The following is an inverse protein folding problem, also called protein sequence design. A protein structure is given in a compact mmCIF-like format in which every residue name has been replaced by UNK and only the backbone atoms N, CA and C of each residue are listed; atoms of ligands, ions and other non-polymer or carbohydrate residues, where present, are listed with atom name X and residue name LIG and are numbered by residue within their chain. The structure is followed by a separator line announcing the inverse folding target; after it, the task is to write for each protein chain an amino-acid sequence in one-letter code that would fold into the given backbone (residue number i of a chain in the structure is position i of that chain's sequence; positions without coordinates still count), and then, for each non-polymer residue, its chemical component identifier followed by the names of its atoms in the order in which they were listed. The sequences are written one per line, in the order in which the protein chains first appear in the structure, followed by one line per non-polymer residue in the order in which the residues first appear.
data_IF_238240434185
#
_entry.id   IF_238240434185
#
_cell.length_a   1.000
_cell.length_b   1.000
_cell.length_c   1.000
_cell.angle_alpha   90.00
_cell.angle_beta   90.00
_cell.angle_gamma   90.00
#
_symmetry.space_group_name_H-M   'P 1'
#
loop_
_entity.id
_entity.type
_entity.pdbx_description
1 polymer ?
#
# COMPACT_ATOMS: atom_id res chain seq x y z
N UNK A 1 -54.88 6.36 -58.76
CA UNK A 1 -52.94 5.61 -58.61
C UNK A 1 -52.51 5.92 -58.15
N UNK A 2 -51.71 5.68 -56.93
CA UNK A 2 -51.08 5.54 -55.36
C UNK A 2 -51.76 5.34 -54.29
N UNK A 3 -51.73 3.92 -54.09
CA UNK A 3 -50.76 2.80 -53.50
C UNK A 3 -50.96 3.13 -51.89
N UNK A 4 -50.52 1.99 -51.28
CA UNK A 4 -50.52 1.77 -50.34
C UNK A 4 -49.61 2.50 -49.58
N UNK A 5 -49.89 2.67 -47.60
CA UNK A 5 -48.67 2.39 -46.73
C UNK A 5 -49.42 1.89 -45.08
N UNK A 6 -49.55 0.99 -44.39
CA UNK A 6 -49.85 0.84 -43.34
C UNK A 6 -48.85 1.20 -42.56
N UNK A 7 -49.03 2.23 -41.30
CA UNK A 7 -48.46 2.38 -40.65
C UNK A 7 -48.11 1.14 -39.47
N UNK A 8 -46.42 0.58 -39.63
CA UNK A 8 -46.29 -0.50 -38.43
C UNK A 8 -45.98 0.56 -37.59
N UNK A 9 -46.72 0.23 -36.11
CA UNK A 9 -46.20 0.66 -34.89
C UNK A 9 -45.32 -0.44 -34.72
N UNK A 10 -43.89 0.43 -34.28
CA UNK A 10 -42.09 -0.31 -33.87
C UNK A 10 -42.37 0.10 -32.18
N UNK A 11 -43.10 -0.67 -31.64
CA UNK A 11 -42.40 -0.63 -30.13
C UNK A 11 -41.36 -0.97 -30.18
N UNK A 12 -40.24 0.40 -29.68
CA UNK A 12 -39.30 0.15 -29.37
C UNK A 12 -39.38 0.48 -27.68
N UNK A 13 -38.90 -0.53 -27.41
CA UNK A 13 -38.85 -1.28 -25.96
C UNK A 13 -37.41 -0.48 -25.78
N UNK A 14 -37.54 0.95 -25.05
CA UNK A 14 -35.76 1.20 -24.50
C UNK A 14 -35.99 0.02 -23.45
N UNK A 15 -34.85 -1.06 -23.69
CA UNK A 15 -34.66 -2.05 -22.54
C UNK A 15 -33.18 -0.89 -22.02
N UNK A 16 -33.54 -0.22 -21.13
CA UNK A 16 -32.29 0.80 -20.12
C UNK A 16 -32.00 -0.58 -19.45
N UNK A 17 -30.86 -1.13 -19.65
CA UNK A 17 -29.45 -1.71 -19.19
C UNK A 17 -29.37 -0.67 -17.87
N UNK A 18 -29.89 -0.40 -17.19
CA UNK A 18 -29.41 -0.60 -15.38
C UNK A 18 -28.41 -1.14 -15.15
N UNK A 19 -27.45 -1.85 -15.62
CA UNK A 19 -25.94 -1.47 -14.83
C UNK A 19 -26.28 -1.21 -13.65
N UNK A 20 -26.42 -0.99 -12.77
CA UNK A 20 -26.13 -1.30 -11.69
C UNK A 20 -25.49 -2.50 -11.01
N UNK A 21 -23.64 -1.87 -11.42
CA UNK A 21 -22.76 -2.10 -10.63
C UNK A 21 -23.20 -1.80 -8.95
N UNK A 22 -23.66 -2.90 -8.61
CA UNK A 22 -23.34 -2.47 -7.00
C UNK A 22 -22.19 -2.65 -6.58
N UNK A 23 -21.94 -1.40 -5.81
CA UNK A 23 -21.11 -0.95 -4.93
C UNK A 23 -21.26 -1.97 -3.99
N UNK A 24 -20.36 -3.00 -4.28
CA UNK A 24 -20.50 -3.92 -2.92
C UNK A 24 -18.98 -3.68 -2.62
N UNK A 25 -19.34 -2.97 -0.97
CA UNK A 25 -18.37 -2.35 -0.50
C UNK A 25 -17.67 -3.91 0.28
N UNK A 26 -16.47 -4.50 -0.02
CA UNK A 26 -16.06 -5.39 0.63
C UNK A 26 -15.69 -5.62 2.10
N UNK A 27 -16.95 -5.93 2.71
CA UNK A 27 -16.53 -5.38 4.42
C UNK A 27 -15.40 -6.40 4.24
N UNK A 28 -14.48 -5.93 5.33
CA UNK A 28 -13.59 -6.58 6.50
C UNK A 28 -13.91 -7.34 7.77
N UNK A 29 -13.83 -8.78 7.71
CA UNK A 29 -14.50 -9.38 8.63
C UNK A 29 -13.86 -9.04 9.76
N UNK A 30 -14.45 -9.38 11.06
CA UNK A 30 -14.31 -9.18 12.26
C UNK A 30 -14.49 -10.49 13.19
N UNK A 31 -13.94 -11.04 13.90
CA UNK A 31 -13.87 -11.92 15.22
C UNK A 31 -15.24 -11.32 16.34
N UNK A 32 -16.37 -12.02 16.17
CA UNK A 32 -17.34 -11.99 17.28
C UNK A 32 -16.57 -11.45 18.84
N UNK A 33 -17.21 -10.36 19.49
CA UNK A 33 -16.48 -10.37 20.88
C UNK A 33 -15.06 -10.49 21.08
N UNK A 34 -14.60 -9.60 19.61
CA UNK A 34 -12.89 -9.75 19.73
C UNK A 34 -12.12 -11.31 19.47
N UNK A 35 -12.62 -12.03 19.50
CA UNK A 35 -11.66 -13.59 19.19
C UNK A 35 -11.33 -14.12 20.58
N UNK A 36 -10.28 -14.70 20.26
CA UNK A 36 -9.06 -15.66 21.32
C UNK A 36 -7.85 -14.67 21.89
N UNK A 37 -7.87 -13.74 21.42
CA UNK A 37 -7.30 -12.49 21.59
C UNK A 37 -7.67 -11.61 22.74
N UNK A 38 -8.44 -11.82 23.02
CA UNK A 38 -9.31 -11.03 24.65
C UNK A 38 -8.82 -11.15 25.77
N UNK A 39 -7.79 -12.00 26.15
CA UNK A 39 -7.06 -12.72 27.08
C UNK A 39 -5.90 -12.99 27.10
N UNK A 40 -4.75 -12.32 26.11
CA UNK A 40 -3.54 -12.40 25.39
C UNK A 40 -2.71 -11.27 26.12
N UNK A 41 -1.12 -11.92 26.18
CA UNK A 41 -0.29 -10.46 26.51
C UNK A 41 0.66 -10.34 24.95
N UNK A 42 1.11 -9.50 24.47
CA UNK A 42 1.65 -9.31 24.04
C UNK A 42 2.70 -9.49 23.19
N UNK A 43 2.80 -9.98 21.95
CA UNK A 43 4.28 -10.93 21.67
C UNK A 43 5.74 -9.77 21.93
N UNK A 44 6.47 -10.26 22.30
CA UNK A 44 7.74 -9.19 22.23
C UNK A 44 8.32 -9.07 20.80
N UNK A 45 8.98 -8.21 20.35
CA UNK A 45 9.47 -7.58 19.52
C UNK A 45 10.86 -8.54 19.03
N UNK A 46 11.66 -9.25 19.98
CA UNK A 46 12.41 -10.38 19.51
C UNK A 46 11.78 -11.81 19.20
N UNK A 47 10.73 -12.33 19.25
CA UNK A 47 9.56 -13.88 19.19
C UNK A 47 9.47 -13.20 18.40
N UNK A 48 8.74 -12.12 17.75
CA UNK A 48 8.19 -11.30 16.26
C UNK A 48 9.06 -11.93 15.04
N UNK A 49 10.54 -11.30 15.66
CA UNK A 49 11.39 -11.58 14.92
C UNK A 49 12.28 -12.96 14.36
N UNK A 50 11.67 -13.75 15.14
CA UNK A 50 11.64 -15.48 14.65
C UNK A 50 11.14 -16.36 14.20
N UNK A 51 9.31 -15.73 13.87
CA UNK A 51 8.54 -16.11 13.48
C UNK A 51 8.15 -15.89 12.20
N UNK A 52 9.57 -14.45 11.57
CA UNK A 52 9.28 -14.29 10.41
C UNK A 52 10.13 -15.09 9.66
N UNK A 53 9.32 -15.51 8.43
CA UNK A 53 10.19 -16.24 7.45
C UNK A 53 10.00 -16.52 6.24
N UNK A 54 9.90 -17.92 5.92
CA UNK A 54 9.04 -18.55 4.84
C UNK A 54 8.81 -20.15 5.03
N UNK A 55 7.73 -20.27 4.84
CA UNK A 55 6.76 -21.16 5.30
C UNK A 55 6.46 -21.90 3.80
N UNK A 56 6.38 -23.14 4.49
CA UNK A 56 5.49 -24.39 3.20
C UNK A 56 4.63 -24.47 3.82
N UNK A 57 3.11 -24.43 2.99
CA UNK A 57 1.99 -24.58 2.95
C UNK A 57 1.82 -26.17 3.15
N UNK A 58 1.38 -27.31 3.78
CA UNK A 58 0.83 -28.43 4.04
C UNK A 58 -0.93 -28.63 3.74
N UNK A 59 -1.18 -27.55 4.60
CA UNK A 59 -2.78 -27.28 4.49
C UNK A 59 -3.03 -26.20 3.99
N UNK A 60 -4.45 -25.93 2.84
CA UNK A 60 -4.98 -24.84 2.40
C UNK A 60 -3.58 -24.36 0.87
N UNK A 61 -2.94 -25.37 0.78
CA UNK A 61 -1.98 -25.01 -0.59
C UNK A 61 -2.78 -24.65 -1.97
N UNK A 62 -3.85 -25.26 -2.05
CA UNK A 62 -4.95 -24.83 -3.28
C UNK A 62 -5.48 -23.41 -3.16
N UNK A 63 -5.21 -22.78 -2.06
CA UNK A 63 -5.91 -21.45 -2.04
C UNK A 63 -4.56 -20.16 -1.64
N UNK A 64 -3.76 -20.67 -1.38
CA UNK A 64 -2.37 -19.40 -1.08
C UNK A 64 -1.09 -20.58 -1.82
N UNK A 65 -1.63 -21.02 -2.06
CA UNK A 65 -0.13 -21.68 -2.91
C UNK A 65 0.78 -22.48 -2.12
N UNK A 66 2.21 -22.81 -2.65
CA UNK A 66 3.05 -24.12 -1.95
C UNK A 66 3.70 -23.28 -0.77
N UNK A 67 4.24 -21.91 -0.63
CA UNK A 67 4.62 -21.10 0.22
C UNK A 67 4.10 -20.11 0.19
N UNK A 68 4.43 -19.34 1.05
CA UNK A 68 4.19 -18.02 1.91
C UNK A 68 5.16 -17.40 2.60
N UNK A 69 5.35 -16.16 2.54
CA UNK A 69 6.08 -14.98 3.36
C UNK A 69 5.10 -14.78 4.37
N UNK A 70 5.84 -14.78 5.68
CA UNK A 70 5.52 -14.03 7.09
C UNK A 70 6.64 -13.18 7.22
N UNK A 71 5.51 -12.00 7.93
CA UNK A 71 6.54 -10.71 8.49
C UNK A 71 5.77 -9.76 9.31
N UNK A 72 6.26 -9.25 10.42
CA UNK A 72 6.19 -8.77 11.29
C UNK A 72 6.26 -7.34 10.69
N UNK A 73 5.18 -6.37 11.20
CA UNK A 73 5.20 -4.77 10.96
C UNK A 73 4.95 -4.29 12.26
N UNK A 74 5.59 -3.73 13.06
CA UNK A 74 4.89 -3.30 14.59
C UNK A 74 4.24 -4.16 15.19
N UNK A 75 2.99 -4.32 14.86
CA UNK A 75 1.89 -5.21 15.95
C UNK A 75 1.39 -6.32 15.35
N UNK A 76 1.15 -5.83 13.59
CA UNK A 76 0.69 -6.87 12.65
C UNK A 76 1.39 -8.29 12.27
N UNK A 77 0.69 -9.28 12.25
CA UNK A 77 1.19 -10.45 11.51
C UNK A 77 0.97 -10.30 9.84
N UNK A 78 1.49 -10.70 8.92
CA UNK A 78 0.99 -10.72 7.64
C UNK A 78 1.75 -11.76 7.24
N UNK A 79 0.88 -12.71 6.30
CA UNK A 79 1.01 -13.60 5.09
C UNK A 79 0.91 -12.96 3.93
N UNK A 80 1.46 -13.13 3.14
CA UNK A 80 1.81 -12.81 1.61
C UNK A 80 1.73 -14.17 1.07
N UNK A 81 1.05 -14.31 -0.46
CA UNK A 81 1.42 -15.39 -1.00
C UNK A 81 1.45 -15.48 -2.38
N UNK A 82 1.73 -16.24 -3.24
CA UNK A 82 1.98 -16.26 -4.54
C UNK A 82 0.88 -16.73 -5.43
N UNK A 83 -0.27 -17.81 -4.69
CA UNK A 83 -1.37 -18.19 -5.35
C UNK A 83 -2.06 -16.93 -5.12
N UNK A 84 -3.38 -16.94 -5.81
CA UNK A 84 -4.46 -15.96 -6.01
C UNK A 84 -3.77 -14.20 -5.28
N UNK A 85 -2.28 -14.46 -5.11
CA UNK A 85 -2.04 -13.08 -4.55
C UNK A 85 -2.52 -12.78 -3.01
N UNK A 86 -2.87 -13.55 -2.34
CA UNK A 86 -3.36 -13.39 -1.28
C UNK A 86 -2.63 -12.97 0.06
N UNK A 87 -3.34 -12.11 0.73
CA UNK A 87 -2.68 -11.47 2.21
C UNK A 87 -3.37 -11.42 3.40
N UNK A 88 -2.52 -11.77 4.19
CA UNK A 88 -3.43 -12.29 5.54
C UNK A 88 -2.91 -10.54 6.53
N UNK A 89 -3.65 -9.98 7.14
CA UNK A 89 -3.74 -9.35 8.54
C UNK A 89 -4.16 -9.59 9.43
N UNK A 90 -3.43 -10.19 10.67
CA UNK A 90 -3.72 -10.47 11.48
C UNK A 90 -2.99 -9.82 13.04
N UNK A 91 -3.52 -10.22 13.69
CA UNK A 91 -3.30 -9.58 15.51
C UNK A 91 -2.75 -10.76 16.21
N UNK A 92 -1.45 -10.45 16.58
CA UNK A 92 -1.17 -12.11 17.85
C UNK A 92 -0.77 -11.64 19.01
N UNK A 93 -0.98 -12.39 19.81
CA UNK A 93 -0.91 -12.52 21.44
C UNK A 93 -0.45 -14.39 22.05
N UNK A 94 -0.32 -13.70 23.52
CA UNK A 94 0.48 -14.95 23.97
C UNK A 94 -0.46 -15.34 24.61
N UNK A 95 -0.90 -16.46 24.79
CA UNK A 95 -1.57 -17.06 25.89
C UNK A 95 -1.01 -18.53 26.00
N UNK A 96 -0.51 -18.49 27.63
CA UNK A 96 0.22 -19.75 27.99
C UNK A 96 1.02 -19.81 27.75
N UNK A 97 1.43 -20.72 27.48
CA UNK A 97 2.86 -21.35 26.39
C UNK A 97 3.13 -21.20 24.94
N UNK A 98 1.92 -20.76 24.21
CA UNK A 98 1.79 -20.70 22.53
C UNK A 98 1.19 -19.02 22.01
N UNK A 99 1.29 -18.81 21.34
CA UNK A 99 1.16 -17.59 20.17
C UNK A 99 0.10 -17.70 19.41
N UNK A 100 -1.08 -17.13 19.44
CA UNK A 100 -2.93 -16.94 18.82
C UNK A 100 -2.35 -15.73 17.91
N UNK A 101 -2.66 -16.37 16.55
CA UNK A 101 -3.36 -15.24 15.63
C UNK A 101 -4.33 -15.06 15.08
N UNK A 102 -5.34 -14.47 15.07
CA UNK A 102 -6.24 -13.79 14.68
C UNK A 102 -6.78 -12.54 13.45
N UNK A 103 -7.70 -12.91 12.08
CA UNK A 103 -7.23 -11.94 11.51
C UNK A 103 -8.39 -12.27 10.02
N UNK A 104 -8.19 -11.40 9.01
CA UNK A 104 -8.70 -12.17 7.86
C UNK A 104 -7.52 -12.38 6.71
N UNK A 105 -7.95 -13.04 5.77
CA UNK A 105 -7.49 -13.28 4.46
C UNK A 105 -8.21 -12.79 3.41
N UNK A 106 -7.60 -11.97 2.30
CA UNK A 106 -7.69 -11.61 0.99
C UNK A 106 -6.94 -11.18 -0.12
N UNK A 107 -8.01 -11.95 -1.00
CA UNK A 107 -6.88 -11.43 -2.24
C UNK A 107 -6.92 -10.36 -3.14
N UNK A 108 -5.82 -9.92 -3.18
CA UNK A 108 -5.04 -8.16 -3.39
C UNK A 108 -6.22 -7.90 -4.87
N UNK A 109 -6.38 -8.83 -5.68
CA UNK A 109 -6.89 -8.26 -6.93
C UNK A 109 -8.47 -8.87 -7.24
N UNK A 110 -9.11 -9.01 -5.99
CA UNK A 110 -10.29 -9.27 -6.28
C UNK A 110 -11.21 -9.07 -4.49
N UNK A 111 -12.44 -9.11 -4.48
CA UNK A 111 -13.38 -9.21 -3.52
C UNK A 111 -13.32 -10.18 -2.57
N UNK A 112 -12.63 -11.55 -2.77
CA UNK A 112 -12.46 -12.77 -1.63
C UNK A 112 -11.99 -12.16 -0.46
N UNK A 113 -12.59 -12.30 0.74
CA UNK A 113 -11.98 -12.13 1.79
C UNK A 113 -12.81 -13.39 3.12
N UNK A 114 -11.93 -13.57 3.97
CA UNK A 114 -12.06 -14.49 4.91
C UNK A 114 -11.48 -14.15 6.33
N UNK A 115 -12.00 -14.78 7.52
CA UNK A 115 -11.79 -14.69 8.59
C UNK A 115 -10.52 -15.69 8.55
N UNK A 116 -9.86 -16.05 9.40
CA UNK A 116 -8.47 -16.36 9.80
C UNK A 116 -8.01 -16.97 11.23
N UNK A 117 -7.87 -18.23 11.79
CA UNK A 117 -6.62 -18.35 12.90
C UNK A 117 -5.74 -19.16 12.18
N UNK A 118 -4.50 -18.91 13.45
CA UNK A 118 -2.82 -19.57 13.27
C UNK A 118 -3.06 -19.48 15.06
N UNK A 119 -2.31 -20.49 15.04
CA UNK A 119 -1.52 -20.85 16.21
C UNK A 119 0.21 -21.41 16.26
N UNK A 120 0.83 -21.06 17.12
CA UNK A 120 2.13 -21.45 17.33
C UNK A 120 2.31 -21.93 18.79
N UNK A 121 1.68 -22.91 18.84
CA UNK A 121 1.67 -24.19 19.70
C UNK A 121 3.12 -24.61 21.05
N UNK A 122 2.69 -24.73 21.79
CA UNK A 122 4.23 -25.22 22.90
C UNK A 122 4.78 -26.14 22.11
N UNK A 123 4.41 -27.34 21.95
CA UNK A 123 4.87 -28.52 20.98
C UNK A 123 5.53 -28.48 19.77
N UNK A 124 5.31 -27.11 19.33
CA UNK A 124 5.38 -26.65 17.82
C UNK A 124 6.46 -25.40 17.68
N UNK A 125 6.95 -25.54 18.92
CA UNK A 125 8.21 -24.28 19.02
C UNK A 125 7.25 -23.36 19.86
N UNK A 126 6.04 -23.20 20.14
CA UNK A 126 5.77 -21.93 20.73
C UNK A 126 6.69 -21.77 22.20
N UNK A 127 7.08 -22.90 22.91
CA UNK A 127 8.02 -22.66 24.07
C UNK A 127 9.45 -21.94 24.07
N UNK A 128 10.27 -22.32 22.74
CA UNK A 128 11.27 -22.03 22.48
C UNK A 128 11.27 -20.72 22.06
N UNK A 129 10.19 -20.51 20.87
CA UNK A 129 10.51 -18.93 21.06
C UNK A 129 10.13 -18.07 21.97
N UNK A 130 9.35 -18.42 22.83
CA UNK A 130 9.29 -17.45 23.98
C UNK A 130 10.19 -17.35 25.50
N UNK A 131 10.82 -18.84 25.91
CA UNK A 131 11.85 -18.84 26.46
C UNK A 131 12.95 -18.65 25.96
N UNK A 132 13.50 -19.34 25.18
CA UNK A 132 14.71 -19.34 24.23
C UNK A 132 15.28 -18.15 23.52
N UNK A 133 14.55 -17.81 23.17
CA UNK A 133 14.59 -16.59 21.90
C UNK A 133 15.33 -16.89 20.77
N UNK A 134 15.25 -18.08 20.58
CA UNK A 134 15.92 -19.07 19.88
C UNK A 134 15.25 -19.24 18.22
N UNK A 135 16.05 -19.23 17.08
CA UNK A 135 15.18 -19.63 15.85
C UNK A 135 15.22 -21.45 16.03
N UNK A 136 13.94 -21.61 15.28
CA UNK A 136 13.92 -23.02 15.45
C UNK A 136 13.17 -22.90 14.29
N UNK A 137 14.10 -23.91 13.02
CA UNK A 137 13.98 -24.45 11.76
C UNK A 137 11.94 -25.70 12.16
N UNK A 138 11.43 -26.17 13.01
CA UNK A 138 10.59 -26.64 12.78
C UNK A 138 9.38 -25.69 13.24
N UNK A 139 9.07 -24.79 13.49
CA UNK A 139 8.00 -23.88 13.86
C UNK A 139 6.94 -24.75 12.96
N UNK A 140 5.44 -24.90 13.23
CA UNK A 140 4.65 -25.74 12.64
C UNK A 140 3.20 -24.14 13.07
N UNK A 141 2.65 -23.46 12.51
CA UNK A 141 1.81 -22.73 12.41
C UNK A 141 0.57 -23.80 11.95
N UNK A 142 -0.64 -23.76 12.82
CA UNK A 142 -1.77 -24.72 12.85
C UNK A 142 -3.33 -23.84 12.88
N UNK A 143 -3.87 -24.05 12.04
CA UNK A 143 -5.15 -22.94 12.29
C UNK A 143 -6.27 -23.36 11.39
N UNK A 144 -7.14 -22.51 10.92
CA UNK A 144 -8.46 -22.43 9.70
C UNK A 144 -8.61 -21.02 9.51
N UNK A 145 -9.20 -21.31 8.02
CA UNK A 145 -9.56 -20.01 7.26
C UNK A 145 -10.71 -20.39 7.16
N UNK A 146 -12.01 -19.29 7.04
CA UNK A 146 -13.21 -19.59 6.37
C UNK A 146 -13.65 -18.05 5.06
N UNK A 147 -14.60 -18.05 4.24
CA UNK A 147 -14.98 -17.34 3.36
C UNK A 147 -15.88 -16.39 4.25
N UNK A 148 -15.83 -14.69 4.23
CA UNK A 148 -16.70 -13.92 4.68
C UNK A 148 -16.02 -13.73 6.58
N UNK A 149 -17.53 -13.75 7.20
CA UNK A 149 -17.32 -13.67 8.72
C UNK A 149 -17.82 -15.41 9.01
N UNK A 150 -18.03 -15.94 8.25
CA UNK A 150 -18.31 -17.46 8.56
C UNK A 150 -17.01 -18.36 9.40
N UNK A 151 -17.59 -19.04 10.28
CA UNK A 151 -16.82 -19.61 10.88
C UNK A 151 -15.38 -19.96 10.28
N UNK A 152 -14.38 -20.43 10.81
CA UNK A 152 -13.44 -20.68 10.40
C UNK A 152 -13.04 -22.86 10.05
N UNK A 153 -13.27 -23.12 8.89
CA UNK A 153 -12.97 -24.31 8.62
C UNK A 153 -12.48 -24.78 7.63
N UNK A 154 -11.74 -24.68 7.24
CA UNK A 154 -10.42 -25.14 6.18
C UNK A 154 -9.56 -25.23 6.84
N UNK A 155 -8.74 -26.34 7.15
CA UNK A 155 -7.57 -26.28 7.55
C UNK A 155 -6.22 -25.65 7.12
N UNK A 156 -5.41 -24.77 7.96
CA UNK A 156 -4.13 -24.22 7.43
C UNK A 156 -2.65 -24.59 7.82
N UNK A 157 -2.17 -25.05 7.69
CA UNK A 157 -1.17 -25.92 8.24
C UNK A 157 0.33 -24.58 7.79
N UNK A 158 0.82 -24.55 8.22
CA UNK A 158 2.39 -23.64 7.94
C UNK A 158 3.58 -24.18 8.59
N UNK A 159 4.22 -24.44 7.85
CA UNK A 159 5.81 -24.95 8.46
C UNK A 159 6.70 -24.04 7.90
N UNK A 160 7.70 -23.70 8.82
CA UNK A 160 8.85 -22.88 8.76
C UNK A 160 10.23 -23.47 7.83
N UNK A 161 9.93 -22.74 6.85
CA UNK A 161 11.85 -23.52 6.28
C UNK A 161 12.68 -22.90 6.50
N UNK A 162 12.70 -21.71 6.26
CA UNK A 162 14.03 -20.82 6.08
C UNK A 162 13.85 -19.21 6.46
N UNK A 163 14.39 -18.37 7.03
CA UNK A 163 14.59 -16.89 7.39
C UNK A 163 13.99 -15.86 6.03
N UNK A 164 13.64 -14.90 6.24
CA UNK A 164 13.40 -13.63 5.14
C UNK A 164 14.87 -13.55 4.98
N UNK A 165 14.92 -13.57 3.13
CA UNK A 165 16.22 -13.13 2.43
C UNK A 165 16.59 -11.74 3.21
N UNK A 166 18.16 -11.41 3.83
CA UNK A 166 18.72 -10.44 3.93
C UNK A 166 19.07 -9.70 2.54
N UNK A 167 18.36 -8.62 1.75
CA UNK A 167 19.35 -7.54 1.03
C UNK A 167 20.23 -6.97 1.43
N UNK A 168 21.42 -6.63 1.03
CA UNK A 168 22.51 -5.72 1.35
C UNK A 168 21.61 -3.82 1.02
N UNK A 169 20.73 -3.72 0.31
CA UNK A 169 20.03 -2.78 -0.10
C UNK A 169 18.79 -2.69 0.93
N UNK A 170 18.86 -1.09 0.65
CA UNK A 170 17.61 -0.85 1.91
C UNK A 170 16.16 -0.76 0.97
N UNK A 171 15.65 -1.68 0.47
CA UNK A 171 14.90 -2.22 -0.78
C UNK A 171 13.37 -1.50 -0.32
N UNK A 172 12.80 -0.50 -1.26
CA UNK A 172 11.70 0.15 -1.35
C UNK A 172 10.50 -0.25 -1.50
N UNK A 173 9.44 -0.60 -1.21
CA UNK A 173 7.98 -1.41 -1.28
C UNK A 173 6.98 -0.45 -1.31
N UNK A 174 6.80 0.44 -2.54
CA UNK A 174 6.15 1.52 -1.78
C UNK A 174 4.43 1.20 -2.23
N UNK A 175 3.85 2.03 -1.73
CA UNK A 175 1.99 1.93 -1.42
C UNK A 175 1.55 3.12 -2.21
N UNK A 176 1.36 2.92 -3.45
CA UNK A 176 0.51 4.66 -4.39
C UNK A 176 -0.41 4.66 -3.78
N UNK A 177 -1.09 6.11 -3.60
CA UNK A 177 -1.30 6.60 -2.78
C UNK A 177 -2.10 6.21 -1.62
N UNK A 178 -1.16 6.01 -0.84
CA UNK A 178 -1.00 5.73 0.40
C UNK A 178 -1.27 4.56 0.60
N UNK A 179 -1.39 3.22 -0.35
CA UNK A 179 -1.76 1.94 0.03
C UNK A 179 -2.39 0.84 -1.42
N UNK A 180 -3.55 1.58 -2.12
CA UNK A 180 -4.06 0.96 -2.86
C UNK A 180 -5.01 2.17 -3.41
N UNK A 181 -5.95 1.76 -4.65
CA UNK A 181 -7.06 2.42 -5.61
C UNK A 181 -8.04 1.81 -4.69
N UNK A 182 -9.52 3.03 -4.61
CA UNK A 182 -10.65 2.99 -4.87
C UNK A 182 -11.54 1.54 -5.32
N UNK A 183 -10.50 1.03 -6.93
CA UNK A 183 -11.01 0.15 -7.51
C UNK A 183 -10.68 -1.58 -6.75
N UNK A 184 -9.76 -1.13 -6.03
CA UNK A 184 -9.46 -2.45 -5.51
C UNK A 184 -10.38 -2.83 -3.81
N UNK A 185 -11.64 -1.79 -4.25
CA UNK A 185 -12.43 -2.26 -2.67
C UNK A 185 -11.58 -2.00 -1.27
N UNK A 186 -10.50 -1.88 -1.29
CA UNK A 186 -9.80 -1.64 0.31
C UNK A 186 -10.95 -1.00 1.42
N UNK A 187 -10.52 -0.62 3.01
CA UNK A 187 -11.53 -0.96 3.77
C UNK A 187 -11.15 1.03 3.56
N UNK A 188 -10.18 1.37 3.43
CA UNK A 188 -9.83 2.91 3.03
C UNK A 188 -9.85 3.42 2.21
N UNK A 189 -10.21 4.72 1.92
CA UNK A 189 -10.11 5.31 0.25
C UNK A 189 -8.82 5.79 0.05
N UNK A 190 -8.36 5.48 -1.28
CA UNK A 190 -7.04 6.49 -2.08
C UNK A 190 -6.55 7.05 -1.31
N UNK A 191 -5.35 7.83 -0.66
CA UNK A 191 -4.69 8.95 -0.50
C UNK A 191 -5.85 9.42 1.37
N UNK A 192 -6.27 8.18 1.87
CA UNK A 192 -7.10 8.90 3.20
C UNK A 192 -5.73 8.56 4.47
N UNK A 193 -5.79 8.98 5.08
CA UNK A 193 -5.52 8.97 6.67
C UNK A 193 -5.25 7.43 6.94
N UNK A 194 -6.24 6.82 6.81
CA UNK A 194 -6.67 5.32 7.29
C UNK A 194 -5.89 4.74 6.19
N UNK A 195 -5.76 4.69 5.12
CA UNK A 195 -4.89 3.92 4.12
C UNK A 195 -3.73 4.40 4.65
N UNK A 196 -3.21 5.17 4.62
CA UNK A 196 -1.38 5.19 5.40
C UNK A 196 -1.11 4.73 6.35
N UNK A 197 -2.52 4.60 7.60
CA UNK A 197 -1.92 3.56 8.18
C UNK A 197 -1.85 1.90 7.81
N UNK A 198 -2.53 1.39 7.35
CA UNK A 198 -2.65 0.01 6.41
C UNK A 198 -1.85 -0.52 5.69
N UNK A 199 -1.37 0.66 4.94
CA UNK A 199 0.09 0.21 4.05
C UNK A 199 0.60 -0.56 4.21
N UNK A 200 1.58 -0.46 5.94
CA UNK A 200 2.52 -1.73 6.57
C UNK A 200 1.84 -2.64 6.57
N UNK A 201 0.54 -3.01 6.61
CA UNK A 201 0.18 -4.30 6.89
C UNK A 201 -0.18 -4.87 5.49
N UNK A 202 0.07 -4.52 4.50
CA UNK A 202 0.28 -5.14 3.01
C UNK A 202 2.05 -5.69 2.66
N UNK A 203 2.80 -5.06 3.43
CA UNK A 203 4.23 -5.16 3.07
C UNK A 203 4.66 -3.81 2.56
N UNK A 204 4.24 -2.84 2.57
CA UNK A 204 4.77 -1.44 2.13
C UNK A 204 5.81 -1.44 3.27
N UNK A 205 7.10 -0.45 2.67
CA UNK A 205 7.77 0.20 3.58
C UNK A 205 7.95 1.84 3.61
N UNK A 206 6.96 2.41 2.20
CA UNK A 206 7.17 3.68 2.03
C UNK A 206 5.75 3.75 1.62
N UNK A 207 5.47 4.88 1.03
CA UNK A 207 3.95 5.19 0.48
C UNK A 207 4.35 6.38 -0.53
N UNK A 208 3.79 6.88 -1.55
CA UNK A 208 3.74 7.78 -2.50
C UNK A 208 1.98 8.37 -2.13
N UNK A 209 2.03 9.87 -2.53
CA UNK A 209 0.57 10.26 -1.73
C UNK A 209 0.45 11.44 -2.95
N UNK A 210 -0.55 11.46 -3.52
CA UNK A 210 -0.62 12.75 -4.52
C UNK A 210 -1.17 14.56 -3.84
N UNK A 211 -0.08 15.13 -4.07
CA UNK A 211 -0.70 16.83 -3.13
C UNK A 211 -1.47 17.46 -4.62
N UNK A 212 -1.97 18.40 -4.32
CA UNK A 212 -3.09 19.04 -4.90
C UNK A 212 -3.03 20.58 -3.92
N UNK A 213 -3.83 21.68 -4.62
CA UNK A 213 -3.87 23.06 -3.99
C UNK A 213 -5.48 22.94 -4.44
N UNK A 214 -5.86 23.65 -3.11
CA UNK A 214 -7.42 24.12 -2.82
C UNK A 214 -7.81 25.58 -3.65
N UNK A 215 -8.69 25.93 -3.82
CA UNK A 215 -8.47 27.52 -4.25
C UNK A 215 -8.04 28.74 -3.00
N UNK A 216 -8.00 27.98 -2.12
CA UNK A 216 -7.34 29.04 -1.00
C UNK A 216 -6.06 28.25 -0.48
N UNK A 217 -5.31 28.11 -1.40
CA UNK A 217 -3.90 27.59 -1.43
C UNK A 217 -3.69 26.34 -0.09
N UNK A 218 -4.82 25.90 0.22
CA UNK A 218 -4.70 24.71 1.15
C UNK A 218 -4.02 23.39 0.60
N UNK A 219 -3.13 22.86 1.10
CA UNK A 219 -2.15 21.60 0.13
C UNK A 219 -3.09 20.42 1.04
N UNK A 220 -4.02 19.42 -0.04
CA UNK A 220 -4.57 18.88 0.29
C UNK A 220 -3.71 17.20 -0.75
N UNK A 221 -4.33 16.23 0.27
CA UNK A 221 -3.92 14.92 -0.71
C UNK A 221 -4.90 14.27 -1.51
N UNK A 222 -4.82 14.77 -2.71
CA UNK A 222 -5.99 13.80 -3.83
C UNK A 222 -5.27 13.60 -5.24
N UNK A 223 -5.76 12.41 -6.18
CA UNK A 223 -4.63 12.06 -7.02
C UNK A 223 -5.60 12.73 -8.69
N UNK A 224 -6.96 13.13 -8.71
CA UNK A 224 -7.20 13.81 -9.75
C UNK A 224 -7.40 15.25 -9.51
N UNK A 225 -7.52 16.27 -11.02
CA UNK A 225 -7.96 17.59 -10.91
C UNK A 225 -9.75 17.85 -10.59
N UNK A 226 -10.15 16.38 -10.59
CA UNK A 226 -11.61 16.51 -10.76
C UNK A 226 -12.02 16.03 -9.58
N UNK A 227 -12.93 16.23 -8.89
CA UNK A 227 -14.02 15.40 -7.62
C UNK A 227 -15.20 14.67 -8.39
N UNK A 228 -15.21 13.58 -8.33
CA UNK A 228 -16.35 12.82 -9.53
C UNK A 228 -16.67 11.43 -8.31
N UNK A 229 -17.39 10.88 -8.30
CA UNK A 229 -18.28 9.72 -7.87
C UNK A 229 -17.15 8.63 -7.75
N UNK A 230 -16.01 8.20 -8.72
CA UNK A 230 -14.89 7.52 -8.12
C UNK A 230 -14.76 7.86 -7.33
N UNK A 231 -13.99 8.70 -6.26
CA UNK A 231 -13.14 8.68 -5.67
C UNK A 231 -14.24 9.89 -4.38
N UNK A 232 -15.27 10.27 -4.53
CA UNK A 232 -15.78 11.27 -3.33
C UNK A 232 -17.13 10.71 -3.55
N UNK A 233 -18.22 10.85 -1.57
CA UNK A 233 -19.33 11.05 -1.82
C UNK A 233 -19.83 12.53 -1.60
N UNK A 234 -21.07 12.90 -1.89
CA UNK A 234 -21.31 14.28 -1.78
C UNK A 234 -22.15 15.04 -2.79
N UNK A 235 -23.43 15.14 -2.49
CA UNK A 235 -24.41 16.05 -3.58
C UNK A 235 -23.75 17.16 -4.60
N UNK A 236 -22.53 17.89 -3.80
CA UNK A 236 -22.47 18.61 -4.91
C UNK A 236 -20.63 18.65 -4.97
N UNK A 237 -19.94 17.96 -4.74
CA UNK A 237 -18.94 17.42 -4.58
C UNK A 237 -18.32 17.01 -6.04
N UNK A 238 -18.15 17.87 -7.27
CA UNK A 238 -17.93 17.29 -8.55
C UNK A 238 -16.92 18.49 -9.38
N UNK A 239 -16.60 18.19 -10.05
CA UNK A 239 -15.58 19.01 -10.94
C UNK A 239 -14.03 19.71 -10.54
N UNK A 240 -13.98 20.44 -10.92
CA UNK A 240 -12.29 21.09 -10.12
C UNK A 240 -12.15 21.38 -9.01
N UNK A 241 -11.21 20.53 -8.43
CA UNK A 241 -10.64 20.65 -7.09
C UNK A 241 -10.37 22.58 -6.53
N UNK A 242 -9.70 22.98 -7.61
CA UNK A 242 -9.56 24.28 -7.64
C UNK A 242 -10.56 25.39 -7.70
N UNK A 243 -11.60 24.53 -7.39
CA UNK A 243 -13.37 25.52 -7.63
C UNK A 243 -13.12 25.62 -5.65
N UNK A 244 -13.00 24.90 -4.75
CA UNK A 244 -13.31 24.84 -3.65
C UNK A 244 -12.01 25.22 -2.82
N UNK A 245 -12.40 25.66 -1.68
CA UNK A 245 -12.05 25.95 -0.60
C UNK A 245 -11.77 24.97 0.31
N UNK A 246 -11.00 24.89 0.96
CA UNK A 246 -10.56 23.68 2.03
C UNK A 246 -11.94 23.49 2.98
N UNK A 247 -12.35 24.69 3.98
CA UNK A 247 -13.57 24.79 4.06
C UNK A 247 -14.70 24.03 3.38
N UNK A 248 -14.68 24.41 1.77
CA UNK A 248 -16.05 23.81 1.13
C UNK A 248 -15.78 21.96 1.42
N UNK A 249 -14.52 21.64 0.80
CA UNK A 249 -14.37 20.46 0.70
C UNK A 249 -14.54 19.82 2.29
N UNK A 250 -14.32 20.09 3.22
CA UNK A 250 -14.77 19.63 4.51
C UNK A 250 -15.73 19.34 5.00
N UNK A 251 -17.00 20.56 4.14
CA UNK A 251 -18.59 20.58 4.24
C UNK A 251 -19.51 19.59 3.37
N UNK A 252 -18.72 19.38 2.32
CA UNK A 252 -19.77 19.41 1.14
C UNK A 252 -19.56 18.14 0.41
N UNK A 253 -18.12 17.17 0.66
CA UNK A 253 -17.30 16.16 0.24
C UNK A 253 -16.84 15.38 1.53
N UNK A 254 -17.32 13.88 1.15
CA UNK A 254 -15.87 13.30 1.88
C UNK A 254 -15.32 12.00 0.67
N UNK A 255 -14.73 11.77 1.57
CA UNK A 255 -13.31 10.49 0.25
C UNK A 255 -14.60 8.72 0.36
N UNK A 256 -14.59 8.82 -1.36
CA UNK A 256 -15.44 7.67 -1.36
C UNK A 256 -16.33 6.67 0.17
N UNK A 257 -15.25 6.38 0.71
CA UNK A 257 -15.86 5.42 2.09
C UNK A 257 -16.37 6.15 3.35
N UNK A 258 -16.21 7.43 3.10
CA UNK A 258 -16.94 8.35 4.29
C UNK A 258 -15.87 9.29 5.11
N UNK A 259 -14.50 9.47 4.79
CA UNK A 259 -13.22 10.05 5.49
C UNK A 259 -13.44 11.45 4.67
N UNK A 260 -12.66 12.31 5.48
CA UNK A 260 -12.29 13.49 5.04
C UNK A 260 -11.32 13.74 3.85
N UNK A 261 -11.32 14.68 3.18
CA UNK A 261 -9.81 14.79 2.31
C UNK A 261 -8.89 15.23 3.09
N UNK A 262 -7.71 14.88 3.58
CA UNK A 262 -6.57 15.20 4.36
C UNK A 262 -5.47 15.98 3.59
N UNK A 263 -5.39 16.99 4.51
CA UNK A 263 -3.86 17.94 4.15
C UNK A 263 -2.99 17.70 4.32
N UNK A 264 -2.10 17.81 3.68
CA UNK A 264 -0.70 16.97 3.36
C UNK A 264 0.14 17.49 4.88
N UNK A 265 -0.26 18.28 5.62
CA UNK A 265 0.48 18.35 7.21
C UNK A 265 -0.57 17.21 8.05
N UNK A 266 -2.14 16.63 7.82
CA UNK A 266 -2.15 15.52 8.30
C UNK A 266 -2.08 14.40 8.05
N UNK A 267 -1.32 14.45 6.75
CA UNK A 267 -0.82 12.82 6.04
C UNK A 267 0.63 12.78 6.29
N UNK A 268 1.29 13.59 6.73
CA UNK A 268 2.99 13.90 7.31
C UNK A 268 3.13 13.69 8.66
N UNK A 269 1.76 14.24 9.45
CA UNK A 269 2.12 13.83 10.92
C UNK A 269 1.51 12.69 11.11
N UNK A 270 0.31 11.58 10.52
CA UNK A 270 0.32 10.11 10.27
C UNK A 270 0.94 9.17 10.03
N UNK A 271 1.82 9.45 9.08
CA UNK A 271 2.93 9.41 8.82
C UNK A 271 4.12 8.83 10.11
N UNK A 272 4.21 10.33 10.30
CA UNK A 272 5.52 10.75 11.38
C UNK A 272 5.02 9.65 12.72
N UNK A 273 4.13 9.53 13.57
CA UNK A 273 3.65 9.62 14.32
C UNK A 273 2.54 8.32 14.44
N UNK A 274 1.71 7.45 13.39
CA UNK A 274 0.89 6.79 13.53
C UNK A 274 1.21 5.42 12.80
N UNK A 275 2.42 5.35 11.72
CA UNK A 275 2.93 4.52 10.58
C UNK A 275 4.47 4.25 11.38
N UNK A 276 4.93 2.98 11.03
CA UNK A 276 7.06 2.74 10.61
C UNK A 276 7.06 3.18 9.65
N UNK A 277 6.38 3.57 8.42
CA UNK A 277 6.55 3.42 7.22
C UNK A 277 8.22 4.87 7.31
N UNK A 278 9.01 4.02 6.44
CA UNK A 278 10.58 4.81 6.43
C UNK A 278 10.27 5.92 5.01
N UNK A 279 9.15 5.90 4.40
CA UNK A 279 9.41 6.50 3.01
C UNK A 279 8.38 7.67 2.52
N UNK A 280 8.45 8.67 2.17
CA UNK A 280 7.13 9.16 1.31
C UNK A 280 7.37 9.53 -0.18
N UNK A 281 7.04 9.46 -0.89
CA UNK A 281 7.01 10.07 -2.42
C UNK A 281 5.72 11.16 -2.40
N UNK A 282 5.88 12.64 -2.17
CA UNK A 282 5.00 13.42 -2.44
C UNK A 282 4.85 13.36 -4.09
N UNK A 283 3.50 13.20 -4.83
CA UNK A 283 3.74 13.33 -6.53
C UNK A 283 2.96 14.47 -6.29
N UNK A 284 3.69 15.57 -7.12
CA UNK A 284 3.11 16.75 -7.46
C UNK A 284 2.09 16.66 -8.14
N UNK A 285 0.95 16.91 -7.77
CA UNK A 285 -0.48 17.20 -9.35
C UNK A 285 -0.49 18.63 -9.51
N UNK A 286 -0.30 19.52 -8.53
CA UNK A 286 -0.13 21.27 -8.54
C UNK A 286 0.97 22.03 -8.64
N UNK A 287 1.77 22.31 -9.36
CA UNK A 287 3.42 22.76 -9.29
C UNK A 287 3.18 24.09 -8.39
N UNK A 288 2.45 24.53 -8.29
CA UNK A 288 1.76 25.70 -7.34
C UNK A 288 2.13 25.18 -6.33
N UNK A 289 1.94 24.19 -5.45
CA UNK A 289 1.53 23.38 -4.46
C UNK A 289 3.44 23.57 -3.85
N UNK A 290 4.57 23.34 -4.82
CA UNK A 290 6.23 23.01 -4.41
C UNK A 290 6.12 24.09 -3.15
N UNK A 291 6.17 25.51 -3.06
CA UNK A 291 6.56 25.93 -2.30
C UNK A 291 6.27 25.97 -0.86
N UNK A 292 5.06 24.95 -0.77
CA UNK A 292 4.02 25.13 0.72
C UNK A 292 4.69 23.39 0.83
N UNK A 293 4.85 22.32 0.12
CA UNK A 293 5.73 21.08 0.01
C UNK A 293 6.99 21.22 0.79
N UNK A 294 7.41 22.06 0.37
CA UNK A 294 9.13 22.27 0.92
C UNK A 294 9.23 22.49 2.22
N UNK A 295 8.25 23.41 2.38
CA UNK A 295 7.70 24.07 4.08
C UNK A 295 8.13 23.01 4.92
N UNK A 296 6.96 21.81 3.92
CA UNK A 296 6.02 20.60 4.84
C UNK A 296 7.03 19.37 5.26
N UNK A 297 8.10 19.13 3.98
CA UNK A 297 9.30 18.36 3.84
C UNK A 297 10.00 18.86 4.87
N UNK A 298 10.63 19.62 5.02
CA UNK A 298 11.69 20.66 5.99
C UNK A 298 11.19 20.21 7.58
N UNK A 299 9.94 20.75 7.77
CA UNK A 299 9.30 20.45 8.98
C UNK A 299 9.36 19.42 9.58
N UNK A 300 8.54 18.33 8.65
CA UNK A 300 9.08 16.90 9.15
C UNK A 300 10.01 16.24 9.11
N UNK A 301 10.97 16.32 8.37
CA UNK A 301 11.94 15.39 8.71
C UNK A 301 12.73 16.36 9.71
N UNK A 302 12.28 17.04 10.06
CA UNK A 302 13.50 17.98 11.05
C UNK A 302 12.57 17.27 12.33
N UNK A 303 11.23 16.96 12.30
CA UNK A 303 10.66 16.39 13.55
C UNK A 303 10.91 14.74 13.51
N UNK A 304 10.92 14.33 12.59
CA UNK A 304 11.59 13.06 11.98
C UNK A 304 12.86 12.34 13.04
N UNK A 305 13.81 13.39 12.58
CA UNK A 305 15.25 13.46 12.94
C UNK A 305 15.13 13.84 14.41
N UNK A 306 14.40 14.24 15.42
CA UNK A 306 14.41 15.18 16.57
C UNK A 306 13.68 13.67 17.11
N UNK A 307 13.11 12.82 16.57
CA UNK A 307 12.29 11.92 17.21
C UNK A 307 12.84 10.42 16.89
N UNK A 308 14.36 10.36 16.22
CA UNK A 308 14.50 9.40 15.99
C UNK A 308 14.25 8.55 15.17
N UNK A 309 13.19 8.98 14.11
CA UNK A 309 12.55 7.99 13.11
C UNK A 309 13.71 8.35 11.73
N UNK A 310 13.81 7.35 11.16
CA UNK A 310 14.25 6.90 10.06
C UNK A 310 13.01 7.56 8.79
N UNK A 311 12.83 8.37 8.86
CA UNK A 311 11.92 8.91 7.57
C UNK A 311 12.33 9.83 6.78
N UNK A 312 12.15 9.29 5.46
CA UNK A 312 12.59 10.30 4.16
C UNK A 312 11.80 10.93 3.67
N UNK A 313 11.65 11.72 3.20
CA UNK A 313 10.45 12.52 2.32
C UNK A 313 11.02 12.96 1.50
N UNK A 314 11.09 12.88 0.08
CA UNK A 314 10.85 13.02 -1.35
C UNK A 314 10.00 14.02 -2.06
N UNK A 315 10.14 15.37 -2.85
CA UNK A 315 9.47 15.70 -3.56
C UNK A 315 9.23 15.04 -5.41
N UNK A 316 7.86 14.28 -6.06
CA UNK A 316 8.01 14.04 -6.62
C UNK A 316 7.98 15.19 -7.87
N UNK A 317 8.36 14.66 -9.17
CA UNK A 317 9.08 15.57 -9.99
C UNK A 317 8.29 14.98 -11.56
N UNK A 318 6.98 15.02 -11.75
CA UNK A 318 6.50 14.38 -13.01
C UNK A 318 6.53 14.75 -14.44
N UNK A 319 6.67 16.25 -14.13
CA UNK A 319 6.43 16.64 -15.41
C UNK A 319 7.81 17.99 -15.68
N UNK A 320 7.57 18.63 -16.62
CA UNK A 320 8.63 19.55 -17.04
C UNK A 320 8.29 20.70 -16.05
N UNK A 321 6.86 21.54 -16.27
CA UNK A 321 6.12 22.25 -14.95
C UNK A 321 7.02 22.36 -13.52
N UNK A 322 6.72 21.07 -13.21
CA UNK A 322 6.85 20.84 -11.89
C UNK A 322 8.23 20.98 -11.69
N UNK A 323 9.30 20.74 -12.69
CA UNK A 323 10.66 21.04 -12.44
C UNK A 323 11.41 22.38 -12.54
N UNK A 324 10.37 23.13 -13.52
CA UNK A 324 10.46 24.33 -14.00
C UNK A 324 10.10 25.10 -12.31
N UNK A 325 9.46 25.27 -11.64
CA UNK A 325 8.70 25.34 -10.31
C UNK A 325 9.56 25.36 -9.20
N UNK A 326 10.03 23.67 -9.01
CA UNK A 326 11.08 23.28 -8.00
C UNK A 326 12.37 24.58 -8.35
N UNK A 327 12.53 24.26 -9.84
CA UNK A 327 14.31 25.28 -9.64
C UNK A 327 13.96 26.74 -9.79
N UNK A 328 12.68 27.24 -9.92
CA UNK A 328 12.33 28.73 -8.96
C UNK A 328 12.59 28.77 -7.61
N UNK A 329 12.67 27.51 -7.14
CA UNK A 329 12.62 27.39 -5.17
C UNK A 329 14.31 28.07 -5.02
N UNK A 330 14.44 28.52 -4.09
CA UNK A 330 16.04 28.85 -3.05
C UNK A 330 16.47 27.88 -3.06
N UNK A 331 17.40 27.88 -3.26
CA UNK A 331 18.50 26.47 -3.03
C UNK A 331 17.75 25.11 -3.53
N UNK A 332 17.31 25.09 -4.25
CA UNK A 332 16.52 23.81 -4.39
C UNK A 332 17.48 22.45 -4.89
N UNK A 333 18.92 22.45 -5.55
CA UNK A 333 19.74 21.83 -5.62
C UNK A 333 20.01 21.09 -4.07
N UNK A 334 19.68 21.61 -2.82
CA UNK A 334 19.50 20.57 -1.67
C UNK A 334 18.35 20.37 -1.12
N UNK A 335 17.04 20.78 -2.04
CA UNK A 335 15.57 20.03 -1.53
C UNK A 335 15.74 18.68 -1.92
N UNK A 336 15.48 17.54 -1.25
CA UNK A 336 15.25 16.60 -1.50
C UNK A 336 13.51 16.11 -2.41
N UNK A 337 14.30 15.54 -3.52
CA UNK A 337 13.31 14.85 -4.50
C UNK A 337 13.68 13.68 -5.17
N UNK A 338 12.72 13.97 -5.97
CA UNK A 338 12.60 12.24 -6.91
C UNK A 338 12.07 12.44 -8.52
N UNK A 339 12.62 12.60 -9.33
CA UNK A 339 12.43 12.91 -10.82
C UNK A 339 11.91 11.38 -11.89
N UNK A 340 11.20 12.07 -12.11
CA UNK A 340 10.13 10.75 -13.07
C UNK A 340 10.39 10.49 -14.87
N UNK A 341 10.74 11.64 -15.07
CA UNK A 341 11.43 12.20 -16.34
C UNK A 341 12.54 11.04 -16.82
N UNK A 342 13.22 11.63 -17.66
CA UNK A 342 14.68 11.46 -18.32
C UNK A 342 15.75 11.80 -17.15
N UNK A 343 17.06 10.52 -17.13
CA UNK A 343 18.33 11.17 -16.60
C UNK A 343 18.93 11.91 -16.39
N UNK A 344 18.32 12.46 -17.56
CA UNK A 344 19.67 14.04 -17.22
C UNK A 344 18.45 15.03 -17.07
N UNK A 345 17.14 15.33 -16.66
CA UNK A 345 16.37 15.90 -15.61
C UNK A 345 16.56 15.54 -14.10
N UNK A 346 17.09 14.21 -13.98
CA UNK A 346 17.28 13.87 -12.61
C UNK A 346 18.68 14.33 -11.83
N UNK A 347 19.43 14.70 -13.23
CA UNK A 347 20.70 15.64 -12.84
C UNK A 347 20.65 17.15 -12.53
N UNK A 348 19.47 17.50 -13.69
CA UNK A 348 19.43 19.17 -13.83
C UNK A 348 18.61 19.58 -12.70
N UNK A 349 17.75 18.42 -12.22
CA UNK A 349 17.22 18.71 -10.25
C UNK A 349 17.89 18.41 -9.06
N UNK A 350 19.25 17.77 -9.45
CA UNK A 350 20.24 16.84 -8.36
C UNK A 350 19.43 16.27 -7.63
N UNK A 351 18.12 15.34 -8.39
CA UNK A 351 17.37 14.54 -7.63
C UNK A 351 17.91 13.29 -6.89
N UNK A 352 17.92 12.94 -5.98
CA UNK A 352 18.42 11.32 -5.24
C UNK A 352 18.14 10.33 -5.90
N UNK A 353 16.61 10.56 -6.24
CA UNK A 353 16.11 9.23 -7.08
C UNK A 353 15.52 9.32 -8.61
N UNK A 354 15.87 8.65 -9.32
CA UNK A 354 14.62 8.35 -10.85
C UNK A 354 13.86 8.03 -10.41
N UNK A 355 12.72 7.64 -11.21
CA UNK A 355 11.60 7.27 -10.97
C UNK A 355 11.18 6.58 -12.39
N UNK A 356 11.66 6.26 -13.37
CA UNK A 356 11.09 5.66 -14.80
C UNK A 356 9.87 4.87 -14.71
N UNK A 357 9.02 5.04 -15.19
CA UNK A 357 7.50 4.06 -15.99
C UNK A 357 8.20 2.96 -16.17
N UNK A 358 7.85 1.83 -15.22
CA UNK A 358 8.08 -0.19 -15.62
C UNK A 358 8.04 -0.29 -17.28
N UNK A 359 7.18 0.68 -17.93
CA UNK A 359 6.83 -0.06 -19.51
C UNK A 359 8.16 0.57 -20.30
N UNK A 360 8.73 1.30 -19.79
CA UNK A 360 10.42 1.27 -20.56
C UNK A 360 11.50 0.72 -20.51
N UNK A 361 10.76 -0.91 -19.77
CA UNK A 361 11.46 -1.86 -19.30
C UNK A 361 12.79 -2.07 -17.73
N UNK A 362 13.77 -2.39 -17.57
CA UNK A 362 14.53 -2.54 -17.28
C UNK A 362 15.94 -1.70 -16.69
N UNK A 363 16.37 -1.17 -18.09
CA UNK A 363 16.94 -0.09 -18.34
C UNK A 363 18.08 -0.20 -17.58
N UNK A 364 19.00 -1.50 -17.63
CA UNK A 364 19.93 -1.48 -17.18
C UNK A 364 21.19 -1.12 -17.44
N UNK A 365 21.46 -0.13 -18.36
CA UNK A 365 22.98 0.49 -18.67
C UNK A 365 22.37 1.69 -17.77
N UNK A 366 21.04 2.69 -18.49
CA UNK A 366 20.90 3.93 -17.76
C UNK A 366 20.57 3.66 -15.60
N UNK A 367 20.20 2.38 -15.42
CA UNK A 367 20.29 2.33 -14.39
C UNK A 367 21.56 2.13 -13.53
N UNK A 368 22.43 1.59 -14.32
CA UNK A 368 23.61 1.54 -13.56
C UNK A 368 24.70 2.72 -13.69
N UNK A 369 24.47 3.81 -14.24
CA UNK A 369 25.22 5.07 -14.64
C UNK A 369 24.26 5.73 -13.45
N UNK A 370 22.96 6.13 -13.23
CA UNK A 370 22.10 6.37 -12.29
C UNK A 370 22.98 6.17 -10.62
N UNK A 371 23.13 4.38 -10.61
CA UNK A 371 23.66 4.28 -9.02
C UNK A 371 25.16 4.23 -9.29
N UNK A 372 26.60 4.45 -10.36
CA UNK A 372 27.37 4.86 -10.32
C UNK A 372 27.35 6.29 -9.71
N UNK A 373 26.47 7.31 -9.49
CA UNK A 373 26.33 8.90 -9.39
C UNK A 373 25.59 8.36 -7.71
N UNK A 374 25.40 7.33 -7.31
CA UNK A 374 24.81 7.35 -5.72
C UNK A 374 23.69 7.45 -5.44
N UNK A 375 22.72 7.91 -6.69
CA UNK A 375 21.58 8.10 -6.92
C UNK A 375 20.86 6.29 -6.98
N UNK A 376 19.53 6.61 -6.40
CA UNK A 376 18.77 5.44 -6.57
C UNK A 376 17.80 5.12 -7.56
N UNK A 377 17.21 3.82 -8.00
CA UNK A 377 15.95 3.85 -9.19
C UNK A 377 14.88 2.92 -8.64
N UNK A 378 13.65 3.87 -8.46
CA UNK A 378 12.48 3.72 -8.31
C UNK A 378 11.68 3.35 -9.53
N UNK A 379 10.71 2.12 -10.02
CA UNK A 379 10.07 1.78 -10.66
C UNK A 379 8.52 2.51 -10.48
N UNK A 380 7.63 2.90 -11.64
CA UNK A 380 6.11 3.26 -11.39
C UNK A 380 5.26 2.37 -12.61
N UNK A 381 3.80 2.56 -12.69
CA UNK A 381 3.46 2.05 -11.62
C UNK A 381 3.40 0.42 -11.78
N UNK A 382 4.38 -0.40 -11.03
CA UNK A 382 4.46 -2.07 -11.21
C UNK A 382 3.35 -2.93 -10.72
N UNK A 383 2.49 -2.75 -11.26
CA UNK A 383 1.44 -4.13 -10.70
C UNK A 383 1.73 -5.81 -11.04
N UNK A 384 1.43 -6.09 -12.07
CA UNK A 384 2.08 -7.45 -12.29
C UNK A 384 2.92 -8.12 -12.21
N UNK A 385 2.44 -9.27 -11.25
CA UNK A 385 3.61 -10.47 -10.69
C UNK A 385 4.98 -10.62 -11.31
N UNK A 386 4.49 -11.13 -12.85
CA UNK A 386 5.92 -11.40 -13.90
C UNK A 386 6.61 -10.59 -14.28
N UNK A 387 5.98 -9.09 -13.81
CA UNK A 387 7.15 -8.00 -14.22
C UNK A 387 8.01 -7.65 -13.05
N UNK A 388 7.28 -7.43 -11.96
CA UNK A 388 7.86 -7.43 -10.15
C UNK A 388 9.05 -8.19 -10.62
N UNK A 389 8.73 -9.85 -10.64
CA UNK A 389 9.90 -10.45 -10.42
C UNK A 389 10.76 -10.51 -11.84
N UNK A 390 10.77 -9.95 -12.93
CA UNK A 390 11.72 -9.44 -13.55
C UNK A 390 12.96 -8.49 -12.96
N UNK A 391 12.06 -7.47 -12.95
CA UNK A 391 12.52 -6.45 -11.97
C UNK A 391 13.63 -6.61 -11.07
N UNK A 392 13.02 -7.50 -10.19
CA UNK A 392 13.34 -7.83 -9.15
C UNK A 392 15.09 -8.99 -9.24
N UNK A 393 14.92 -9.78 -10.32
CA UNK A 393 15.76 -10.98 -10.80
C UNK A 393 16.78 -9.69 -11.18
N UNK A 394 16.54 -9.07 -12.12
CA UNK A 394 17.53 -8.47 -12.73
C UNK A 394 18.13 -7.56 -11.79
N UNK A 395 17.69 -7.45 -10.45
CA UNK A 395 18.46 -6.51 -9.49
C UNK A 395 18.07 -5.27 -10.07
N UNK A 396 17.99 -4.44 -10.69
CA UNK A 396 17.53 -2.98 -10.95
C UNK A 396 16.90 -2.40 -10.44
N UNK A 397 16.03 -2.82 -9.52
CA UNK A 397 14.99 -1.77 -8.58
C UNK A 397 15.46 -1.59 -7.27
N UNK A 398 16.14 -0.34 -6.83
CA UNK A 398 16.08 0.02 -5.49
C UNK A 398 14.68 0.17 -4.88
N UNK A 399 13.93 0.03 -5.78
CA UNK A 399 12.46 0.60 -4.67
C UNK A 399 11.34 -0.31 -6.72
N UNK A 400 10.05 -0.07 -5.66
CA UNK A 400 8.92 -0.85 -6.69
C UNK A 400 7.74 0.73 -6.14
N UNK A 401 7.14 0.90 -7.02
CA UNK A 401 5.93 1.76 -6.52
C UNK A 401 5.07 0.88 -7.35
N UNK A 402 3.78 0.62 -5.95
CA UNK A 402 2.68 -0.34 -7.28
C UNK A 402 1.08 -0.39 -6.35
N UNK A 403 0.58 -0.64 -6.69
CA UNK A 403 -1.08 -0.59 -6.49
C UNK A 403 -1.19 -2.19 -5.27
N UNK A 404 -0.42 -2.96 -5.53
CA UNK A 404 -0.44 -4.39 -5.03
C UNK A 404 0.78 -4.26 -3.73
N UNK A 405 1.23 -3.87 -2.56
CA UNK A 405 1.93 -4.12 -2.23
C UNK A 405 2.65 -5.26 -1.78
N UNK A 406 1.91 -6.30 -1.28
CA UNK A 406 1.56 -8.08 -0.88
C UNK A 406 2.31 -8.44 -2.27
N UNK A 407 2.07 -8.15 -3.19
CA UNK A 407 2.69 -8.82 -4.28
C UNK A 407 4.05 -8.80 -3.80
N UNK A 408 4.25 -7.10 -4.31
CA UNK A 408 5.90 -7.30 -4.30
C UNK A 408 6.54 -7.73 -2.70
N UNK A 409 5.92 -7.63 -1.65
CA UNK A 409 6.43 -8.52 -0.59
C UNK A 409 6.59 -9.35 -0.75
N UNK A 410 5.90 -10.67 -1.36
CA UNK A 410 5.82 -11.80 -1.60
C UNK A 410 6.84 -11.68 -2.58
N UNK A 411 7.20 -11.60 -4.06
CA UNK A 411 8.53 -11.45 -4.90
C UNK A 411 9.69 -11.06 -4.49
N UNK A 412 9.39 -10.51 -3.24
CA UNK A 412 10.42 -9.98 -2.85
C UNK A 412 11.49 -10.39 -1.50
N UNK A 413 10.62 -10.95 -1.00
CA UNK A 413 11.17 -12.13 0.34
C UNK A 413 11.22 -13.39 -0.01
N UNK A 414 10.43 -13.90 -0.90
CA UNK A 414 10.47 -15.70 -1.09
C UNK A 414 11.63 -15.78 -1.82
N UNK A 415 12.66 -14.89 -2.65
CA UNK A 415 14.08 -15.02 -2.83
C UNK A 415 15.15 -15.52 -2.12
#
# INVERSE_FOLDING_TARGET
MKKLLPIILSSISAIVFLSCTGDESVTVPLFDNGGQLANTVEIPLAVSNLIEGIYSVENGSENFGRNVVIKFTGKTFSIFTGKNFAYFVMKGGIKDSSIIFEGYWRFAQDSKTGLTTLRLDSKEGGKQALLNNTPNSSFVLRGSFGEGSNSTTNELTLRYVRPLSKSNIDFKILAHRGGGRNLDQLPESENSLGMMQIAESFGANGIEIDVRLTNDNVPIIFHDENLSPRLVVGEFAIGPIKNYSYAHLLTLCRLKNGELIPTLREALETVLYKTNLAFVWLDVKDPAAIPQIIKLQDEYAKLANASGRKLEILIGLPDEVAIEEFQRQPNYNNIGSLCELEFDMVIKTNSLVWAPAWTRGPMTDEVNKVRGLGKRVFFWTLDGPEFIKVFLDEGVADGILTNYPSIVAYEYYIR
#
